data_IF_838336085924
#
_entry.id   IF_838336085924
#
_cell.length_a   1.000
_cell.length_b   1.000
_cell.length_c   1.000
_cell.angle_alpha   90.00
_cell.angle_beta   90.00
_cell.angle_gamma   90.00
#
_symmetry.space_group_name_H-M   'P 1'
#
loop_
_entity.id
_entity.type
_entity.pdbx_description
1 polymer ?
#
# COMPACT_ATOMS: atom_id res chain seq x y z
N UNK A 1 19.57 -4.22 -4.15
CA UNK A 1 19.25 -4.12 -3.65
C UNK A 1 18.67 -4.64 -4.87
N UNK A 2 18.04 -4.80 -4.77
CA UNK A 2 17.95 -5.10 -5.60
C UNK A 2 17.39 -5.81 -6.19
N UNK A 3 17.71 -6.25 -5.73
CA UNK A 3 17.68 -7.18 -6.24
C UNK A 3 16.93 -7.96 -6.39
N UNK A 4 17.00 -7.89 -6.48
CA UNK A 4 16.64 -8.78 -6.26
C UNK A 4 15.90 -9.74 -6.90
N UNK A 5 15.54 -9.34 -7.14
CA UNK A 5 14.81 -10.47 -8.06
C UNK A 5 15.10 -10.62 -8.26
N UNK A 6 15.45 -10.92 -8.25
CA UNK A 6 14.88 -11.80 -8.75
C UNK A 6 14.72 -12.65 -8.77
N UNK A 7 15.14 -12.64 -8.61
CA UNK A 7 14.48 -13.53 -8.80
C UNK A 7 14.26 -14.36 -8.60
N UNK A 8 14.52 -14.53 -8.58
CA UNK A 8 14.14 -15.09 -9.03
C UNK A 8 13.08 -15.69 -9.00
N UNK A 9 13.25 -16.23 -9.08
CA UNK A 9 12.57 -16.91 -9.20
C UNK A 9 11.73 -17.37 -8.99
N UNK A 10 11.76 -17.68 -9.10
CA UNK A 10 10.62 -18.33 -9.53
C UNK A 10 10.88 -19.06 -9.31
N UNK A 11 10.86 -19.26 -9.08
CA UNK A 11 10.03 -20.73 -8.70
C UNK A 11 9.40 -20.90 -8.29
N UNK A 12 9.70 -20.78 -8.28
CA UNK A 12 8.74 -21.62 -7.96
C UNK A 12 7.62 -21.80 -7.65
N UNK A 13 7.88 -21.52 -7.75
CA UNK A 13 6.95 -21.15 -7.58
C UNK A 13 5.98 -21.38 -6.81
N UNK A 14 5.83 -21.90 -6.18
CA UNK A 14 4.73 -21.51 -5.55
C UNK A 14 4.04 -20.39 -5.24
N UNK A 15 4.00 -20.13 -6.19
CA UNK A 15 2.93 -19.37 -5.56
C UNK A 15 2.42 -18.86 -5.21
N UNK A 16 2.17 -18.78 -4.01
CA UNK A 16 1.23 -17.79 -3.69
C UNK A 16 2.13 -16.87 -2.98
N UNK A 17 3.09 -17.18 -2.45
CA UNK A 17 3.81 -15.81 -2.24
C UNK A 17 3.59 -14.50 -3.22
N UNK A 18 3.93 -14.78 -4.53
CA UNK A 18 3.38 -14.05 -5.62
C UNK A 18 3.18 -12.18 -4.72
N UNK A 19 2.46 -12.08 -4.18
CA UNK A 19 1.75 -10.88 -3.79
C UNK A 19 3.14 -10.22 -3.42
N UNK A 20 3.82 -10.60 -2.82
CA UNK A 20 4.74 -9.58 -1.83
C UNK A 20 6.08 -9.23 -3.04
N UNK A 21 5.74 -9.65 -3.98
CA UNK A 21 6.82 -9.80 -5.18
C UNK A 21 6.16 -8.58 -5.84
N UNK A 22 5.64 -7.60 -6.09
CA UNK A 22 4.69 -7.17 -7.09
C UNK A 22 4.63 -5.58 -6.18
N UNK A 23 5.44 -4.81 -6.59
CA UNK A 23 5.72 -3.40 -6.35
C UNK A 23 4.49 -2.70 -6.28
N UNK A 24 4.01 -1.75 -4.49
CA UNK A 24 2.82 -0.86 -5.13
C UNK A 24 3.09 0.30 -4.62
N UNK A 25 4.45 0.45 -4.30
CA UNK A 25 4.29 2.12 -3.80
C UNK A 25 3.88 3.12 -4.37
N UNK A 26 3.65 4.36 -3.83
CA UNK A 26 2.56 5.27 -4.81
C UNK A 26 2.93 6.43 -3.53
N UNK A 27 2.89 7.38 -4.28
CA UNK A 27 2.93 8.82 -3.83
C UNK A 27 1.14 8.96 -3.32
N UNK A 28 1.27 9.79 -2.11
CA UNK A 28 0.24 9.90 -1.19
C UNK A 28 -1.08 8.78 -0.83
N UNK A 29 -0.12 7.83 -0.59
CA UNK A 29 -0.77 6.18 0.08
C UNK A 29 0.23 6.77 1.79
N UNK A 30 -1.05 6.32 2.20
CA UNK A 30 -0.72 6.45 4.19
C UNK A 30 -0.74 4.65 4.07
N UNK A 31 1.05 4.42 4.92
CA UNK A 31 1.35 3.27 5.39
C UNK A 31 1.60 3.19 6.82
N UNK A 32 1.71 1.82 7.00
CA UNK A 32 2.24 1.58 8.50
C UNK A 32 3.84 0.98 9.08
N UNK A 33 4.44 1.07 9.30
CA UNK A 33 5.60 0.68 9.74
C UNK A 33 5.27 -1.13 9.97
N UNK A 34 5.95 -1.89 9.77
CA UNK A 34 5.67 -3.30 10.52
C UNK A 34 7.16 -4.00 11.06
N UNK A 35 8.23 -3.18 10.72
CA UNK A 35 9.28 -3.54 10.70
C UNK A 35 9.60 -3.06 12.53
N UNK A 36 10.01 -4.24 13.46
CA UNK A 36 9.93 -3.88 14.52
C UNK A 36 11.80 -3.11 14.97
N UNK A 37 12.70 -3.46 13.83
CA UNK A 37 13.99 -3.14 13.86
C UNK A 37 14.60 -2.11 13.49
N UNK A 38 13.85 -1.57 12.15
CA UNK A 38 14.18 -0.69 11.93
C UNK A 38 13.97 0.76 12.66
N UNK A 39 14.75 1.44 12.72
CA UNK A 39 15.22 2.36 13.36
C UNK A 39 15.63 2.11 14.53
N UNK A 40 15.50 0.91 15.10
CA UNK A 40 15.60 0.66 16.37
C UNK A 40 14.33 0.55 17.37
N UNK A 41 13.08 0.23 16.25
CA UNK A 41 11.72 -0.24 16.93
C UNK A 41 11.03 1.12 16.78
N UNK A 42 11.99 2.63 16.41
CA UNK A 42 11.11 4.04 16.73
C UNK A 42 9.99 4.26 16.06
N UNK A 43 9.80 3.39 14.94
CA UNK A 43 8.45 3.63 14.10
C UNK A 43 7.43 2.43 14.11
N UNK A 44 8.10 1.72 14.71
CA UNK A 44 7.08 0.31 14.74
C UNK A 44 5.35 0.78 15.13
N UNK A 45 4.80 -0.43 14.40
CA UNK A 45 3.28 0.63 14.13
C UNK A 45 2.54 1.96 13.73
N UNK A 46 3.82 2.36 13.76
CA UNK A 46 3.30 4.13 12.96
C UNK A 46 2.76 4.15 11.48
N UNK A 47 2.19 5.59 11.27
CA UNK A 47 1.91 4.99 10.11
C UNK A 47 2.35 6.55 9.68
N UNK A 48 2.63 6.50 8.33
CA UNK A 48 3.23 7.49 7.48
C UNK A 48 2.52 7.53 6.21
N UNK A 49 2.64 8.56 5.78
CA UNK A 49 2.65 9.11 4.61
C UNK A 49 3.33 9.19 3.67
N UNK A 50 3.22 8.17 2.06
CA UNK A 50 4.28 8.50 1.34
C UNK A 50 4.29 9.41 0.79
N UNK A 51 5.41 10.28 0.16
CA UNK A 51 5.83 11.72 -0.37
C UNK A 51 6.52 11.43 -1.62
N UNK A 52 6.80 10.47 -1.79
CA UNK A 52 7.72 10.52 -3.15
C UNK A 52 8.89 9.20 -3.27
N UNK A 53 8.78 8.96 -4.30
CA UNK A 53 8.95 7.31 -4.88
C UNK A 53 9.94 7.34 -5.46
N UNK A 54 11.33 6.26 -4.63
CA UNK A 54 12.64 6.26 -5.41
C UNK A 54 12.78 5.69 -6.87
N UNK A 55 12.36 4.55 -6.43
CA UNK A 55 12.21 3.11 -7.05
C UNK A 55 11.30 2.29 -7.10
N UNK A 56 10.85 1.68 -7.07
CA UNK A 56 9.49 0.87 -7.47
C UNK A 56 9.72 -0.09 -6.03
N UNK A 57 10.96 -0.38 -5.34
CA UNK A 57 11.22 -0.98 -3.95
C UNK A 57 10.82 0.13 -2.90
N UNK A 58 11.32 1.39 -3.33
CA UNK A 58 12.38 2.41 -2.28
C UNK A 58 11.15 3.85 -2.34
N UNK A 59 10.68 4.51 -0.80
CA UNK A 59 10.18 5.46 -1.18
C UNK A 59 10.37 6.49 -0.31
N UNK A 60 9.99 7.46 -0.15
CA UNK A 60 10.27 8.71 0.75
C UNK A 60 9.16 8.88 1.91
N UNK A 61 8.94 8.96 2.95
CA UNK A 61 8.32 8.74 3.72
C UNK A 61 8.12 9.98 4.66
N UNK A 62 6.83 10.64 5.28
CA UNK A 62 7.05 11.77 6.33
C UNK A 62 5.70 11.63 7.49
N UNK A 63 6.21 11.47 8.69
CA UNK A 63 5.61 11.09 10.02
C UNK A 63 4.69 11.82 10.15
N UNK A 64 4.02 11.32 11.02
CA UNK A 64 2.77 12.39 11.39
C UNK A 64 3.35 13.77 12.19
N UNK A 65 4.32 13.86 12.37
CA UNK A 65 5.18 14.85 13.12
C UNK A 65 5.96 15.67 12.05
N UNK A 66 5.99 15.36 11.04
CA UNK A 66 6.54 16.09 9.59
C UNK A 66 7.95 15.31 9.31
N UNK A 67 8.69 14.32 10.27
CA UNK A 67 9.81 14.47 9.66
C UNK A 67 10.12 13.34 8.48
N UNK A 68 10.70 13.89 7.58
CA UNK A 68 10.95 12.91 6.57
C UNK A 68 11.75 11.74 6.74
N UNK A 69 11.41 10.56 6.25
CA UNK A 69 11.79 9.27 6.45
C UNK A 69 12.80 9.26 4.67
N UNK A 70 14.35 8.74 4.67
CA UNK A 70 14.36 8.25 3.42
C UNK A 70 14.36 7.28 3.10
N UNK A 71 14.58 6.48 1.92
CA UNK A 71 14.91 4.84 1.76
C UNK A 71 14.20 4.44 2.72
N UNK A 72 12.56 4.64 2.42
CA UNK A 72 11.93 3.39 3.31
C UNK A 72 11.91 2.56 2.26
N UNK A 73 12.13 1.06 2.72
CA UNK A 73 12.02 -0.27 1.34
C UNK A 73 10.38 -0.52 1.98
N UNK A 74 9.96 -1.11 0.52
CA UNK A 74 8.61 -1.60 0.30
C UNK A 74 8.21 -2.40 1.72
N UNK A 75 9.36 -3.37 2.07
CA UNK A 75 8.94 -4.44 2.51
C UNK A 75 9.39 -4.45 3.79
N UNK A 76 9.06 -3.17 4.08
CA UNK A 76 8.55 -2.77 6.06
C UNK A 76 7.71 -2.22 6.00
N UNK A 77 6.82 -2.21 5.07
CA UNK A 77 5.75 -1.34 5.04
C UNK A 77 4.19 -2.06 4.71
N UNK A 78 3.20 -1.74 5.28
CA UNK A 78 2.02 -2.55 4.90
C UNK A 78 1.07 -1.67 4.68
N UNK A 79 -0.34 -1.82 4.02
CA UNK A 79 -1.17 -0.80 3.80
C UNK A 79 -2.14 -0.40 4.86
N UNK A 80 -2.55 0.68 4.67
CA UNK A 80 -3.77 1.06 5.61
C UNK A 80 -5.01 1.02 5.72
N UNK A 81 -6.18 0.78 6.06
CA UNK A 81 -7.36 0.58 5.37
C UNK A 81 -8.07 2.21 5.95
N UNK A 82 -8.95 2.41 5.70
CA UNK A 82 -9.41 3.85 6.23
C UNK A 82 -10.69 3.18 7.01
N UNK A 83 -11.32 3.51 8.00
CA UNK A 83 -12.34 3.72 9.06
C UNK A 83 -13.39 3.40 8.58
N UNK A 84 -13.70 5.02 7.53
CA UNK A 84 -14.74 5.47 7.37
C UNK A 84 -14.77 5.16 6.00
N UNK A 85 -16.63 4.96 5.63
CA UNK A 85 -17.21 4.63 4.39
C UNK A 85 -16.97 5.79 3.60
N UNK A 86 -16.70 5.92 2.73
CA UNK A 86 -16.20 6.85 1.66
C UNK A 86 -15.50 7.93 1.48
N UNK A 87 -14.49 7.00 2.31
CA UNK A 87 -12.93 7.21 2.13
C UNK A 87 -12.04 6.84 0.93
N UNK A 88 -11.29 7.98 0.43
CA UNK A 88 -10.49 7.26 -0.70
C UNK A 88 -9.43 6.17 -1.02
N UNK A 89 -9.61 5.36 -1.27
CA UNK A 89 -8.21 4.25 -1.02
C UNK A 89 -8.16 4.45 -2.98
N UNK A 90 -6.54 3.98 -2.87
CA UNK A 90 -5.83 3.69 -4.43
C UNK A 90 -6.26 1.81 -4.08
N UNK A 91 -6.51 1.35 -5.34
CA UNK A 91 -6.90 -0.04 -5.73
C UNK A 91 -5.03 -0.28 -6.12
N UNK A 92 -4.40 -1.40 -5.86
CA UNK A 92 -3.40 -1.62 -6.11
C UNK A 92 -2.80 -2.92 -6.38
N UNK A 93 -3.85 -4.11 -7.10
CA UNK A 93 -4.07 -5.10 -7.42
C UNK A 93 -4.06 -5.06 -9.05
N UNK A 94 -3.17 -5.45 -9.67
CA UNK A 94 -2.73 -5.90 -10.93
C UNK A 94 -3.58 -4.98 -12.04
N UNK A 95 -4.86 -5.80 -11.62
CA UNK A 95 -6.41 -5.49 -13.11
C UNK A 95 -6.61 -3.84 -12.39
N UNK A 96 -6.12 -3.31 -11.29
CA UNK A 96 -7.07 -2.00 -11.44
C UNK A 96 -5.86 -1.44 -10.76
N UNK A 97 -4.47 -1.18 -10.86
CA UNK A 97 -3.65 -0.52 -10.29
C UNK A 97 -3.39 0.56 -10.78
N UNK A 98 -3.06 1.29 -9.17
CA UNK A 98 -3.18 2.93 -8.90
C UNK A 98 -4.56 3.25 -9.05
N UNK A 99 -5.50 2.56 -9.00
CA UNK A 99 -7.42 3.37 -9.70
C UNK A 99 -7.45 3.47 -7.99
N UNK A 100 -8.16 5.22 -8.43
CA UNK A 100 -8.80 5.47 -7.25
C UNK A 100 -10.23 5.42 -6.66
N UNK A 101 -10.66 4.75 -5.80
CA UNK A 101 -12.02 4.40 -5.37
C UNK A 101 -12.63 5.06 -4.25
N UNK A 102 -13.69 4.77 -3.65
CA UNK A 102 -13.97 4.84 -2.51
C UNK A 102 -14.75 3.76 -1.68
N UNK A 103 -14.36 3.55 -0.38
CA UNK A 103 -14.74 2.91 0.49
C UNK A 103 -16.15 2.71 0.71
N UNK A 104 -16.36 1.38 0.40
CA UNK A 104 -18.22 1.11 0.93
C UNK A 104 -18.52 0.39 1.98
N UNK A 105 -17.55 -0.72 2.39
CA UNK A 105 -17.67 -1.82 3.26
C UNK A 105 -16.24 -2.62 3.78
N UNK A 106 -16.40 -2.84 4.54
CA UNK A 106 -14.82 -3.57 5.32
C UNK A 106 -15.55 -5.13 6.06
N UNK A 107 -14.79 -5.75 5.44
CA UNK A 107 -15.37 -6.81 6.62
C UNK A 107 -13.83 -7.54 6.60
N UNK A 108 -13.75 -7.55 8.03
CA UNK A 108 -12.53 -7.01 9.05
C UNK A 108 -12.41 -9.07 9.36
N UNK A 109 -13.06 -9.80 9.36
CA UNK A 109 -12.84 -11.29 9.32
C UNK A 109 -12.41 -11.99 7.91
N UNK A 110 -13.06 -11.53 6.74
CA UNK A 110 -12.06 -11.69 5.61
C UNK A 110 -10.74 -10.96 5.18
N UNK A 111 -11.18 -10.24 5.89
CA UNK A 111 -10.12 -9.13 5.01
C UNK A 111 -10.26 -8.48 4.29
N UNK A 112 -11.29 -8.00 3.49
CA UNK A 112 -11.51 -7.68 2.46
C UNK A 112 -12.29 -6.30 2.55
N UNK A 113 -11.96 -5.60 1.23
CA UNK A 113 -13.23 -4.68 1.06
C UNK A 113 -13.89 -4.41 -0.07
N UNK A 114 -15.43 -3.44 0.09
CA UNK A 114 -15.78 -3.31 -1.06
C UNK A 114 -15.76 -1.93 -1.46
N UNK A 115 -15.09 -1.39 -3.06
CA UNK A 115 -14.94 -0.07 -3.42
C UNK A 115 -15.55 0.26 -4.50
N UNK A 116 -15.90 1.82 -4.49
CA UNK A 116 -16.41 1.90 -6.23
C UNK A 116 -15.27 2.58 -6.72
N UNK A 117 -15.03 2.55 -7.85
CA UNK A 117 -14.03 3.31 -8.59
C UNK A 117 -14.64 4.48 -8.98
N UNK A 118 -14.10 5.80 -9.17
CA UNK A 118 -14.29 7.02 -8.93
C UNK A 118 -14.69 7.49 -10.36
N UNK A 119 -14.01 6.51 -11.61
CA UNK A 119 -14.43 7.44 -12.76
C UNK A 119 -15.04 5.93 -13.48
N UNK A 120 -14.84 4.87 -13.30
CA UNK A 120 -16.20 4.26 -14.09
C UNK A 120 -17.50 3.37 -13.03
N UNK A 121 -16.93 3.91 -11.60
CA UNK A 121 -17.91 3.55 -11.16
C UNK A 121 -18.33 2.17 -10.70
N UNK A 122 -17.01 1.27 -11.29
CA UNK A 122 -17.42 -0.44 -10.99
C UNK A 122 -16.87 -0.60 -9.56
N UNK A 123 -17.90 -1.61 -9.16
CA UNK A 123 -17.92 -1.95 -7.84
C UNK A 123 -16.32 -3.36 -7.78
N UNK A 124 -15.48 -3.19 -6.96
CA UNK A 124 -14.15 -3.75 -6.99
C UNK A 124 -14.78 -4.45 -5.37
N UNK A 125 -14.14 -6.09 -5.58
CA UNK A 125 -13.94 -6.65 -3.95
C UNK A 125 -12.42 -6.64 -3.82
N UNK A 126 -11.60 -6.59 -2.69
CA UNK A 126 -10.26 -6.28 -3.01
C UNK A 126 -10.09 -7.25 -1.27
N UNK A 127 -8.89 -7.29 -0.89
CA UNK A 127 -8.33 -8.22 -0.17
C UNK A 127 -7.68 -6.46 0.49
N UNK A 128 -7.20 -6.80 1.62
CA UNK A 128 -6.34 -5.69 2.82
C UNK A 128 -4.96 -5.18 1.98
N UNK A 129 -4.91 -6.45 1.47
CA UNK A 129 -3.25 -5.83 0.75
C UNK A 129 -3.40 -5.41 -0.64
N UNK A 130 -4.19 -5.08 -1.36
CA UNK A 130 -5.25 -5.20 -2.55
C UNK A 130 -5.38 -3.45 -3.01
N UNK A 131 -5.49 -3.00 -1.29
CA UNK A 131 -5.57 -1.81 -1.62
C UNK A 131 -5.02 -0.91 -0.36
N UNK A 132 -4.94 0.79 -0.37
CA UNK A 132 -4.42 1.15 0.46
C UNK A 132 -4.78 2.37 0.15
N UNK A 133 -5.76 3.25 2.35
CA UNK A 133 -5.92 4.54 2.18
C UNK A 133 -5.08 5.83 1.34
N UNK A 134 -5.55 6.40 0.34
CA UNK A 134 -5.32 7.71 -0.22
C UNK A 134 -5.25 9.02 0.34
N UNK A 135 -4.41 9.70 0.78
CA UNK A 135 -4.10 10.65 1.16
C UNK A 135 -4.27 12.19 0.18
N UNK A 136 -4.09 12.16 -1.04
CA UNK A 136 -3.78 12.80 -1.68
C UNK A 136 -5.15 13.29 -2.32
N UNK A 137 -4.93 14.18 -3.01
CA UNK A 137 -6.49 14.68 -3.85
C UNK A 137 -7.04 14.06 -4.77
N UNK A 138 -8.66 14.07 -4.67
CA UNK A 138 -9.52 13.32 -5.56
C UNK A 138 -9.31 13.80 -7.10
N UNK A 139 -8.51 13.12 -7.97
CA UNK A 139 -8.93 14.08 -9.43
C UNK A 139 -9.64 12.96 -10.47
N UNK A 140 -10.29 13.82 -11.25
CA UNK A 140 -11.29 13.04 -12.09
C UNK A 140 -10.87 13.85 -13.66
#
# INVERSE_FOLDING_TARGET
KAEKPSATPSQNGSSNVITSEQAWLHQDLKVRIVSEEYSGGKYYCKKLNIVDIVDPWTCVCRTEGGKLLEDVPQSILETVIPKKKGSLVMLLSKKNRFELAELEEKDSKSSTVVCVTLIEKDVVTASYDEVCQYVGDAVR
#
